data_IF_767774320017
#
_entry.id   IF_767774320017
#
_cell.length_a   1.000
_cell.length_b   1.000
_cell.length_c   1.000
_cell.angle_alpha   90.00
_cell.angle_beta   90.00
_cell.angle_gamma   90.00
#
_symmetry.space_group_name_H-M   'P 1'
#
loop_
_entity.id
_entity.type
_entity.pdbx_description
1 polymer ?
#
# COMPACT_ATOMS: atom_id res chain seq x y z
N UNK A 1 15.03 -15.51 -8.43
CA UNK A 1 15.31 -14.71 -7.84
C UNK A 1 15.13 -14.12 -6.62
N UNK A 2 16.58 -13.87 -6.25
CA UNK A 2 16.71 -13.23 -4.87
C UNK A 2 15.80 -12.48 -4.14
N UNK A 3 15.33 -12.21 -2.78
CA UNK A 3 14.37 -11.56 -1.88
C UNK A 3 15.17 -10.29 -2.18
N UNK A 4 16.04 -9.84 -2.04
CA UNK A 4 16.38 -8.34 -2.01
C UNK A 4 16.32 -7.62 -3.84
N UNK A 5 16.41 -8.48 -4.57
CA UNK A 5 16.18 -8.01 -6.00
C UNK A 5 15.13 -8.25 -6.50
N UNK A 6 14.07 -9.15 -5.75
CA UNK A 6 12.67 -8.93 -5.74
C UNK A 6 12.11 -7.21 -5.08
N UNK A 7 12.45 -7.42 -4.11
CA UNK A 7 11.91 -5.99 -3.75
C UNK A 7 12.46 -4.83 -4.03
N UNK A 8 13.81 -4.36 -5.11
CA UNK A 8 14.19 -3.88 -5.16
C UNK A 8 13.65 -3.48 -6.77
N UNK A 9 12.96 -4.74 -7.73
CA UNK A 9 12.68 -4.45 -8.95
C UNK A 9 10.88 -3.93 -8.32
N UNK A 10 10.25 -3.88 -7.22
CA UNK A 10 9.56 -2.98 -7.07
C UNK A 10 9.16 -1.51 -6.59
N UNK A 11 10.36 -1.92 -5.77
CA UNK A 11 10.97 -0.32 -4.53
C UNK A 11 11.49 0.66 -5.84
N UNK A 12 11.29 -0.06 -6.40
CA UNK A 12 12.63 1.14 -8.01
C UNK A 12 11.12 1.60 -9.41
N UNK A 13 10.22 0.74 -9.18
CA UNK A 13 9.65 0.89 -10.49
C UNK A 13 8.58 2.05 -9.97
N UNK A 14 7.66 2.78 -10.96
CA UNK A 14 7.16 3.78 -10.78
C UNK A 14 4.98 3.28 -11.62
N UNK A 15 4.49 4.05 -10.77
CA UNK A 15 2.92 3.21 -10.88
C UNK A 15 2.64 3.16 -12.77
N UNK A 16 3.07 3.83 -13.39
CA UNK A 16 2.94 3.36 -14.83
C UNK A 16 3.74 1.98 -15.69
N UNK A 17 4.67 1.68 -14.55
CA UNK A 17 5.26 0.02 -14.80
C UNK A 17 4.68 -0.62 -14.82
N UNK A 18 3.26 -0.66 -13.76
CA UNK A 18 2.05 -1.99 -13.51
C UNK A 18 0.93 -1.43 -14.50
N UNK A 19 0.61 -3.00 -14.44
CA UNK A 19 -0.47 -3.03 -15.16
C UNK A 19 -2.02 -3.86 -13.99
N UNK A 20 -3.01 -2.51 -14.01
CA UNK A 20 -3.73 -2.98 -12.50
C UNK A 20 -5.42 -3.92 -13.13
N UNK A 21 -6.03 -4.80 -12.28
CA UNK A 21 -7.21 -5.27 -12.60
C UNK A 21 -7.58 -4.98 -11.41
N UNK A 22 -8.88 -4.34 -11.56
CA UNK A 22 -9.67 -3.89 -10.14
C UNK A 22 -10.47 -5.24 -10.35
N UNK A 23 -11.14 -6.08 -10.70
CA UNK A 23 -11.71 -7.45 -10.85
C UNK A 23 -11.45 -7.92 -9.67
N UNK A 24 -9.42 -8.54 -9.45
CA UNK A 24 -9.64 -9.28 -8.50
C UNK A 24 -8.53 -8.20 -8.06
N UNK A 25 -8.15 -7.36 -7.87
CA UNK A 25 -7.24 -6.34 -7.59
C UNK A 25 -5.85 -6.43 -7.39
N UNK A 26 -4.98 -6.95 -8.72
CA UNK A 26 -4.17 -7.78 -8.76
C UNK A 26 -3.41 -6.07 -9.56
N UNK A 27 -1.83 -6.20 -8.97
CA UNK A 27 -1.07 -5.26 -10.01
C UNK A 27 -0.18 -6.02 -10.46
N UNK A 28 0.36 -6.20 -11.77
CA UNK A 28 1.14 -7.13 -12.47
C UNK A 28 2.43 -6.32 -12.97
N UNK A 29 3.67 -6.16 -12.74
CA UNK A 29 4.62 -5.64 -13.23
C UNK A 29 4.79 -5.49 -14.81
N UNK A 30 4.82 -4.84 -15.99
CA UNK A 30 5.08 -5.29 -16.67
C UNK A 30 6.36 -5.27 -17.39
N UNK A 31 7.50 -5.11 -16.56
CA UNK A 31 9.08 -5.58 -17.17
C UNK A 31 9.12 -6.86 -16.40
N UNK A 32 8.58 -7.31 -15.81
CA UNK A 32 8.74 -8.80 -15.01
C UNK A 32 7.30 -9.48 -14.45
N UNK A 33 6.40 -10.12 -15.58
CA UNK A 33 5.09 -10.34 -15.36
C UNK A 33 4.48 -11.73 -14.24
N UNK A 34 5.84 -12.09 -13.98
CA UNK A 34 5.85 -13.00 -12.46
C UNK A 34 5.30 -12.72 -11.16
N UNK A 35 6.20 -10.96 -11.40
CA UNK A 35 6.07 -10.05 -10.04
C UNK A 35 4.81 -9.64 -10.38
N UNK A 36 3.93 -9.64 -8.59
CA UNK A 36 2.54 -8.90 -8.44
C UNK A 36 2.46 -8.29 -7.46
N UNK A 37 1.59 -7.75 -7.07
CA UNK A 37 1.39 -6.97 -5.87
C UNK A 37 -0.57 -7.80 -5.79
N UNK A 38 -1.10 -8.37 -4.82
CA UNK A 38 -1.99 -8.60 -4.61
C UNK A 38 -3.06 -8.13 -3.36
N UNK A 39 -4.19 -7.43 -3.76
CA UNK A 39 -4.61 -7.20 -2.44
C UNK A 39 -5.44 -8.33 -1.76
N UNK A 40 -5.40 -8.14 -0.46
CA UNK A 40 -6.22 -9.62 0.22
C UNK A 40 -7.80 -8.74 0.87
N UNK A 41 -8.36 -9.52 -0.40
CA UNK A 41 -10.00 -9.51 -0.02
C UNK A 41 -10.60 -10.05 0.47
N UNK A 42 -9.80 -11.23 1.19
CA UNK A 42 -10.79 -12.07 1.95
C UNK A 42 -10.85 -11.81 3.87
N UNK A 43 -9.92 -10.60 3.85
CA UNK A 43 -10.39 -9.69 5.01
C UNK A 43 -11.14 -8.60 5.31
N UNK A 44 -12.61 -8.47 5.40
CA UNK A 44 -13.29 -7.81 6.43
C UNK A 44 -11.76 -7.60 7.38
N UNK A 45 -11.14 -6.44 7.64
CA UNK A 45 -10.13 -6.26 8.46
C UNK A 45 -11.01 -5.09 9.38
N UNK A 46 -11.80 -5.56 10.39
CA UNK A 46 -12.30 -4.33 10.57
C UNK A 46 -13.89 -4.71 11.06
N UNK A 47 -14.19 -5.95 12.11
CA UNK A 47 -15.34 -5.83 12.86
C UNK A 47 -14.45 -4.69 14.10
N UNK A 48 -13.18 -4.51 14.49
CA UNK A 48 -12.78 -4.29 15.53
C UNK A 48 -12.07 -2.80 14.77
N UNK A 49 -12.52 -1.82 13.89
CA UNK A 49 -11.60 -1.16 13.07
C UNK A 49 -9.82 -0.76 13.73
N UNK A 50 -9.54 0.54 12.73
CA UNK A 50 -8.75 1.25 13.49
C UNK A 50 -8.06 2.22 13.89
N UNK A 51 -8.10 2.45 15.23
CA UNK A 51 -8.37 3.75 16.07
C UNK A 51 -7.08 4.65 16.28
N UNK A 52 -6.08 4.35 15.83
CA UNK A 52 -5.15 5.53 15.94
C UNK A 52 -5.37 6.83 15.35
N UNK A 53 -4.94 7.80 16.13
CA UNK A 53 -5.53 9.01 15.68
C UNK A 53 -4.55 9.83 14.54
N UNK A 54 -3.86 8.86 13.67
CA UNK A 54 -3.42 9.51 12.28
C UNK A 54 -3.98 8.87 11.09
N UNK A 55 -4.73 7.88 11.58
CA UNK A 55 -5.20 7.30 10.44
C UNK A 55 -7.62 7.55 11.06
N UNK A 56 -7.90 8.14 11.56
CA UNK A 56 -8.84 8.72 12.11
C UNK A 56 -8.71 9.99 12.13
N UNK A 57 -8.34 10.92 11.63
CA UNK A 57 -8.50 12.42 11.62
C UNK A 57 -8.24 12.79 10.40
N UNK A 58 -9.55 12.10 9.53
CA UNK A 58 -9.84 12.89 8.04
C UNK A 58 -11.22 12.77 8.04
N UNK A 59 -11.73 13.57 7.28
CA UNK A 59 -13.09 14.03 6.84
C UNK A 59 -14.32 12.21 7.30
N UNK A 60 -13.83 11.51 6.82
CA UNK A 60 -14.00 10.09 7.45
C UNK A 60 -13.09 9.08 8.34
N UNK A 61 -13.87 9.47 9.58
CA UNK A 61 -12.78 8.81 10.39
C UNK A 61 -12.61 7.70 10.86
N UNK A 62 -13.65 6.62 9.27
CA UNK A 62 -13.54 5.35 9.35
C UNK A 62 -12.07 4.73 9.03
N UNK A 63 -11.18 3.99 9.53
CA UNK A 63 -10.07 3.61 9.26
C UNK A 63 -10.18 2.05 9.60
N UNK A 64 -9.42 1.22 8.78
CA UNK A 64 -9.76 -0.17 8.40
C UNK A 64 -8.03 -1.00 7.85
N UNK A 65 -7.39 -1.64 8.58
CA UNK A 65 -6.49 -2.37 7.75
C UNK A 65 -6.55 -2.88 6.32
N UNK A 66 -5.39 -3.17 5.49
CA UNK A 66 -5.55 -3.89 4.02
C UNK A 66 -4.21 -4.31 4.32
N UNK A 67 -4.11 -5.20 3.71
CA UNK A 67 -3.35 -6.28 3.55
C UNK A 67 -2.73 -6.43 2.00
N UNK A 68 -1.41 -6.58 1.27
CA UNK A 68 -1.52 -7.16 0.14
C UNK A 68 -0.15 -7.57 0.11
N UNK A 69 -0.56 -9.13 -0.43
CA UNK A 69 0.79 -9.77 -1.02
C UNK A 69 1.46 -9.45 -1.77
N UNK A 70 3.15 -8.86 -1.73
CA UNK A 70 3.54 -9.41 -2.71
C UNK A 70 4.32 -10.66 -2.81
N UNK A 71 3.90 -10.76 -4.63
CA UNK A 71 4.11 -11.99 -5.06
C UNK A 71 5.22 -12.25 -6.05
N UNK A 72 6.00 -13.66 -6.17
CA UNK A 72 6.45 -14.00 -7.79
C UNK A 72 6.09 -15.57 -7.97
N UNK A 73 6.01 -15.17 -9.24
CA UNK A 73 5.10 -16.69 -9.63
C UNK A 73 3.96 -16.99 -8.67
N UNK A 74 3.05 -16.37 -8.81
CA UNK A 74 1.85 -16.35 -7.20
C UNK A 74 2.03 -16.91 -5.97
N UNK A 75 3.32 -16.96 -5.63
CA UNK A 75 3.86 -17.49 -5.02
C UNK A 75 3.87 -16.35 -3.49
N UNK A 76 3.30 -16.08 -2.08
CA UNK A 76 3.61 -14.78 -1.49
C UNK A 76 5.18 -15.10 -1.22
N UNK A 77 5.56 -13.81 -1.19
CA UNK A 77 7.50 -13.49 -0.87
C UNK A 77 7.15 -12.55 0.18
N UNK A 78 5.93 -12.05 0.21
CA UNK A 78 6.43 -10.76 1.71
C UNK A 78 4.82 -10.13 1.78
N UNK A 79 4.48 -9.42 2.66
CA UNK A 79 3.00 -9.18 2.52
C UNK A 79 3.47 -7.13 3.62
N UNK A 80 2.86 -6.36 2.55
CA UNK A 80 2.27 -5.01 2.67
C UNK A 80 1.25 -4.62 3.47
N UNK A 81 1.42 -3.51 4.53
CA UNK A 81 0.63 -3.30 5.44
C UNK A 81 0.20 -1.93 5.30
N UNK A 82 -0.95 -1.66 5.18
CA UNK A 82 -1.29 -0.26 4.78
C UNK A 82 -2.76 -0.32 5.99
N UNK A 83 -2.97 1.21 6.20
CA UNK A 83 -4.38 1.74 6.60
C UNK A 83 -5.30 2.09 5.31
N UNK A 84 -6.67 1.49 5.06
CA UNK A 84 -7.26 2.61 4.35
C UNK A 84 -8.30 3.84 5.26
N UNK A 85 -7.88 4.67 4.82
CA UNK A 85 -8.44 5.79 5.31
C UNK A 85 -9.44 6.71 4.88
N UNK A 86 -10.29 7.96 5.28
CA UNK A 86 -11.17 8.38 4.63
C UNK A 86 -12.10 7.64 3.87
N UNK A 87 -12.57 7.03 4.16
CA UNK A 87 -13.61 5.82 3.58
C UNK A 87 -12.94 5.17 2.21
N UNK A 88 -11.61 4.90 2.40
CA UNK A 88 -11.21 4.16 1.46
C UNK A 88 -10.84 4.47 0.38
N UNK A 89 -10.28 5.99 0.32
CA UNK A 89 -9.58 6.98 -0.69
C UNK A 89 -8.10 6.86 -0.83
N UNK A 90 -7.36 6.56 0.59
CA UNK A 90 -6.25 6.43 0.46
C UNK A 90 -5.93 5.05 1.39
N UNK A 91 -4.44 4.19 1.03
CA UNK A 91 -3.71 3.27 1.80
C UNK A 91 -2.44 3.47 1.98
N UNK A 92 -2.76 4.14 3.40
CA UNK A 92 -1.21 4.89 3.93
C UNK A 92 -0.56 3.29 4.71
N UNK A 93 0.54 3.10 4.20
CA UNK A 93 1.74 2.53 4.88
C UNK A 93 2.19 2.91 6.40
N UNK A 94 1.96 1.61 7.18
CA UNK A 94 1.88 1.84 8.50
C UNK A 94 3.81 2.33 9.00
N UNK A 95 3.45 3.71 9.76
CA UNK A 95 4.71 4.79 9.93
C UNK A 95 5.42 3.39 11.23
N UNK A 96 6.64 3.71 11.42
CA UNK A 96 7.20 4.17 12.68
C UNK A 96 6.11 5.04 13.43
N UNK A 97 6.07 4.56 14.53
CA UNK A 97 4.68 5.33 15.57
C UNK A 97 5.54 6.40 16.16
N UNK A 98 6.80 5.84 16.47
CA UNK A 98 8.03 6.99 16.97
C UNK A 98 8.71 7.73 15.55
N UNK A 99 8.00 9.09 16.05
CA UNK A 99 8.77 9.94 14.35
C UNK A 99 7.59 9.66 13.67
N UNK A 100 6.67 9.45 13.58
CA UNK A 100 5.58 9.07 12.23
C UNK A 100 6.40 8.96 10.82
N UNK A 101 7.24 7.97 10.62
CA UNK A 101 8.21 7.99 9.64
C UNK A 101 7.63 6.68 8.69
N UNK A 102 8.08 6.60 7.18
CA UNK A 102 7.92 5.29 5.91
C UNK A 102 9.39 5.59 5.76
N UNK A 103 9.76 3.98 5.20
CA UNK A 103 10.44 4.38 4.26
C UNK A 103 10.70 4.73 2.89
N UNK A 104 11.86 4.95 1.61
CA UNK A 104 11.27 5.37 0.78
C UNK A 104 10.73 4.26 0.11
N UNK A 105 11.14 2.92 0.72
CA UNK A 105 10.36 1.51 -0.32
C UNK A 105 9.17 1.69 0.16
N UNK A 106 8.76 1.64 1.86
CA UNK A 106 7.22 1.72 1.61
C UNK A 106 6.65 2.72 0.81
N UNK A 107 7.19 3.92 1.14
CA UNK A 107 6.45 4.95 0.05
C UNK A 107 6.24 4.67 -1.28
N UNK A 108 7.32 3.61 -2.16
CA UNK A 108 7.40 3.70 -3.38
C UNK A 108 6.26 2.37 -4.03
N UNK A 109 6.47 1.89 -2.59
CA UNK A 109 5.17 0.52 -2.86
C UNK A 109 3.46 1.39 -2.53
N UNK A 110 3.85 2.33 -1.67
CA UNK A 110 2.20 3.18 -1.17
C UNK A 110 1.75 4.17 -2.53
N UNK A 111 2.43 4.35 -2.96
CA UNK A 111 1.99 5.24 -4.62
C UNK A 111 1.84 4.09 -5.64
N UNK A 112 2.40 3.17 -5.78
CA UNK A 112 1.60 1.93 -6.87
C UNK A 112 0.26 1.71 -6.11
N UNK A 113 0.20 1.19 -5.31
CA UNK A 113 -1.31 0.69 -4.80
C UNK A 113 -1.89 2.02 -4.86
N UNK A 114 -1.85 3.57 -4.34
CA UNK A 114 -2.86 4.44 -4.54
C UNK A 114 -2.94 4.93 -6.44
N UNK A 115 -2.17 4.42 -7.11
CA UNK A 115 -2.45 5.04 -8.67
C UNK A 115 -3.81 4.83 -9.04
N UNK A 116 -4.74 4.03 -8.55
CA UNK A 116 -6.08 3.82 -8.99
C UNK A 116 -7.05 4.56 -8.47
N UNK A 117 -6.94 5.27 -7.01
CA UNK A 117 -7.98 5.76 -6.44
C UNK A 117 -7.80 7.61 -7.29
N UNK A 118 -6.94 8.28 -7.99
CA UNK A 118 -6.82 9.72 -8.91
C UNK A 118 -6.97 10.69 -7.56
N UNK A 119 -6.57 10.14 -5.98
CA UNK A 119 -6.17 11.46 -5.17
C UNK A 119 -4.81 11.13 -4.81
N UNK A 120 -4.34 12.71 -3.81
CA UNK A 120 -2.82 12.44 -4.10
C UNK A 120 -2.45 11.56 -3.29
N UNK A 121 -1.62 10.73 -3.07
CA UNK A 121 -1.33 9.93 -1.91
C UNK A 121 -0.35 10.70 -0.71
N UNK A 122 0.09 11.92 -1.36
CA UNK A 122 1.24 13.02 -1.04
C UNK A 122 0.57 14.01 -0.10
N UNK A 123 -0.90 13.99 -0.12
CA UNK A 123 -1.15 14.56 0.45
C UNK A 123 -1.83 14.31 1.53
N UNK A 124 -2.57 12.31 1.63
CA UNK A 124 -2.74 11.93 2.74
C UNK A 124 -1.42 11.76 3.33
N UNK A 125 -0.30 11.52 3.03
CA UNK A 125 0.81 11.07 3.76
C UNK A 125 0.92 12.57 4.91
N UNK A 126 1.03 13.86 4.21
CA UNK A 126 1.39 15.24 4.73
C UNK A 126 0.11 15.19 6.10
N UNK A 127 -1.42 15.01 5.47
CA UNK A 127 -2.48 15.14 6.97
C UNK A 127 -2.39 14.25 7.75
N UNK A 128 -1.49 12.66 7.52
CA UNK A 128 -1.30 12.14 8.50
C UNK A 128 -0.27 12.57 9.24
N UNK A 129 0.66 13.75 9.02
CA UNK A 129 1.79 14.12 9.51
C UNK A 129 3.13 12.78 9.20
N UNK A 130 2.98 11.93 8.18
CA UNK A 130 3.88 11.31 7.99
C UNK A 130 5.25 11.78 7.04
N UNK A 131 6.29 11.43 7.40
CA UNK A 131 7.61 11.87 6.31
C UNK A 131 8.06 10.27 6.05
N UNK A 132 8.78 10.75 4.67
CA UNK A 132 9.72 9.88 4.03
C UNK A 132 11.25 9.83 4.67
N UNK A 133 11.70 8.57 4.40
CA UNK A 133 13.15 8.65 5.52
C UNK A 133 13.80 7.82 4.73
#
# INVERSE_FOLDING_TARGET
MRYEDFMAQISNSIENDWLYDDEIGKFVFRNDIRISIQSDRTESVGDDGFYERWATNFPNENASRKKYFLQFNDCIVDTFYTVQVDGFRSAIPYPRLNGMTITQQQYNIGSIINSIHGYSFDEYLTSAGITVV
#
